data_IF_734537523290
#
_entry.id   IF_734537523290
#
_cell.length_a   1.000
_cell.length_b   1.000
_cell.length_c   1.000
_cell.angle_alpha   90.00
_cell.angle_beta   90.00
_cell.angle_gamma   90.00
#
_symmetry.space_group_name_H-M   'P 1'
#
loop_
_entity.id
_entity.type
_entity.pdbx_description
1 polymer ?
#
# COMPACT_ATOMS: atom_id res chain seq x y z
N UNK A 1 5.79 -6.08 18.63
CA UNK A 1 6.59 -4.98 17.24
C UNK A 1 5.51 -5.62 16.14
N UNK A 2 4.75 -4.17 15.31
CA UNK A 2 3.35 -4.96 14.87
C UNK A 2 3.14 -5.20 13.46
N UNK A 3 3.75 -6.10 12.59
CA UNK A 3 4.49 -6.12 11.34
C UNK A 3 3.20 -5.21 10.33
N UNK A 4 2.20 -5.00 10.82
CA UNK A 4 1.18 -4.14 10.04
C UNK A 4 1.13 -3.15 10.42
N UNK A 5 1.08 -2.27 11.70
CA UNK A 5 1.47 -0.69 11.61
C UNK A 5 2.93 0.08 10.70
N UNK A 6 4.02 -0.84 10.53
CA UNK A 6 5.02 -0.62 10.30
C UNK A 6 4.94 -0.65 8.32
N UNK A 7 3.65 -1.58 7.88
CA UNK A 7 3.09 -1.43 6.59
C UNK A 7 2.03 -0.35 6.29
N UNK A 8 1.67 0.20 6.98
CA UNK A 8 0.55 0.99 7.39
C UNK A 8 1.16 2.08 6.56
N UNK A 9 2.19 2.58 7.80
CA UNK A 9 3.17 4.12 7.52
C UNK A 9 3.42 3.89 5.99
N UNK A 10 4.45 2.85 5.59
CA UNK A 10 4.58 2.72 4.22
C UNK A 10 3.53 3.05 3.08
N UNK A 11 2.27 2.93 3.47
CA UNK A 11 1.21 2.68 2.67
C UNK A 11 0.94 4.73 3.03
N UNK A 12 0.70 5.03 3.51
CA UNK A 12 0.83 7.10 3.88
C UNK A 12 1.52 7.37 3.17
N UNK A 13 2.91 7.15 3.45
CA UNK A 13 4.36 7.69 2.62
C UNK A 13 4.13 7.80 1.41
N UNK A 14 3.66 6.63 0.76
CA UNK A 14 3.47 6.41 -0.54
C UNK A 14 2.44 6.96 -1.03
N UNK A 15 1.47 6.88 -0.30
CA UNK A 15 0.27 8.36 -0.49
C UNK A 15 0.31 9.33 -0.94
N UNK A 16 0.94 9.98 0.02
CA UNK A 16 1.74 11.67 0.15
C UNK A 16 2.53 11.73 -0.89
N UNK A 17 3.89 10.84 -1.19
CA UNK A 17 4.39 11.11 -2.26
C UNK A 17 3.69 11.19 -3.43
N UNK A 18 2.73 9.95 -3.87
CA UNK A 18 2.11 9.78 -5.57
C UNK A 18 1.17 11.14 -5.24
N UNK A 19 0.45 11.70 -4.00
CA UNK A 19 -0.33 13.14 -3.59
C UNK A 19 0.61 14.06 -4.05
N UNK A 20 1.94 14.77 -3.85
CA UNK A 20 2.95 15.23 -4.12
C UNK A 20 3.30 15.70 -5.52
N UNK A 21 3.61 13.72 -6.11
CA UNK A 21 3.44 14.51 -7.62
C UNK A 21 2.68 14.71 -8.40
N UNK A 22 1.58 14.28 -8.35
CA UNK A 22 -0.11 14.58 -9.15
C UNK A 22 -0.08 16.25 -9.31
N UNK A 23 0.25 16.56 -7.91
CA UNK A 23 -0.12 17.96 -7.63
C UNK A 23 1.21 19.13 -8.26
N UNK A 24 2.40 18.39 -8.55
CA UNK A 24 3.87 18.89 -8.92
C UNK A 24 3.52 18.61 -10.63
N UNK A 25 3.18 17.40 -10.79
CA UNK A 25 3.26 17.53 -12.46
C UNK A 25 2.19 17.88 -13.13
N UNK A 26 1.14 18.24 -12.60
CA UNK A 26 -0.58 18.61 -12.42
C UNK A 26 -1.13 17.34 -13.33
N UNK A 27 -0.96 16.99 -13.31
CA UNK A 27 -1.55 15.46 -14.24
C UNK A 27 -0.87 13.93 -13.40
N UNK A 28 -2.18 12.79 -13.38
CA UNK A 28 -1.71 11.48 -13.30
C UNK A 28 -1.08 10.62 -14.77
N UNK A 29 -1.02 11.20 -15.77
CA UNK A 29 -0.43 10.66 -16.54
C UNK A 29 1.07 10.71 -16.77
N UNK A 30 1.90 11.16 -16.06
CA UNK A 30 2.82 11.25 -15.99
C UNK A 30 3.68 9.73 -15.72
N UNK A 31 4.56 9.15 -16.43
CA UNK A 31 4.92 7.80 -15.96
C UNK A 31 5.70 7.55 -14.57
N UNK A 32 6.33 8.69 -14.41
CA UNK A 32 6.70 8.64 -12.66
C UNK A 32 5.81 8.52 -11.74
N UNK A 33 4.20 9.43 -11.95
CA UNK A 33 2.95 9.15 -11.03
C UNK A 33 2.49 7.71 -11.23
N UNK A 34 2.91 7.03 -12.51
CA UNK A 34 1.95 5.85 -12.18
C UNK A 34 2.97 4.85 -11.63
N UNK A 35 3.74 4.57 -12.13
CA UNK A 35 5.24 4.10 -11.05
C UNK A 35 4.86 3.95 -9.87
N UNK A 36 4.84 5.08 -9.55
CA UNK A 36 4.88 5.38 -7.78
C UNK A 36 3.20 4.48 -7.41
N UNK A 37 2.33 4.95 -8.45
CA UNK A 37 1.05 4.46 -8.05
C UNK A 37 1.21 2.63 -7.81
N UNK A 38 1.75 1.87 -8.83
CA UNK A 38 2.10 0.83 -8.71
C UNK A 38 2.26 -0.01 -7.49
N UNK A 39 3.36 1.04 -6.91
CA UNK A 39 4.13 0.54 -5.77
C UNK A 39 3.37 1.02 -4.52
N UNK A 40 2.58 1.91 -4.55
CA UNK A 40 1.10 1.91 -3.12
C UNK A 40 0.15 0.70 -3.41
N UNK A 41 -0.26 0.28 -4.83
CA UNK A 41 -0.92 -0.73 -5.35
C UNK A 41 -0.05 -1.96 -4.40
N UNK A 42 0.82 -2.32 -4.55
CA UNK A 42 1.68 -3.23 -3.55
C UNK A 42 2.12 -3.26 -2.76
N UNK A 43 2.14 -2.25 -1.96
CA UNK A 43 1.71 -2.45 -0.61
C UNK A 43 0.55 -2.55 0.03
N UNK A 44 -0.23 -1.93 -0.80
CA UNK A 44 -1.38 -2.38 -0.02
C UNK A 44 -1.61 -4.08 -0.54
N UNK A 45 -1.54 -4.18 -1.76
CA UNK A 45 -1.99 -5.74 -1.36
C UNK A 45 -0.62 -6.47 -0.61
N UNK A 46 0.11 -6.27 -0.04
CA UNK A 46 1.00 -6.74 0.45
C UNK A 46 0.40 -7.03 2.12
N UNK A 47 -0.20 -5.55 2.48
CA UNK A 47 -0.63 -5.56 3.39
C UNK A 47 -2.61 -6.36 4.05
N UNK A 48 -3.16 -6.47 2.71
CA UNK A 48 -4.16 -6.78 2.32
C UNK A 48 -4.17 -8.35 2.59
N UNK A 49 -3.01 -8.86 1.89
CA UNK A 49 -2.41 -10.33 2.36
C UNK A 49 -2.14 -10.99 3.77
N UNK A 50 -1.19 -10.31 4.08
CA UNK A 50 -0.82 -10.22 5.46
C UNK A 50 -1.70 -10.05 6.84
N UNK A 51 -3.17 -9.34 6.59
CA UNK A 51 -4.18 -9.32 7.23
C UNK A 51 -4.94 -10.61 6.99
N UNK A 52 -5.24 -10.77 5.66
CA UNK A 52 -5.98 -12.72 4.97
C UNK A 52 -5.60 -13.16 5.80
N UNK A 53 -3.71 -13.79 5.34
CA UNK A 53 -3.35 -14.70 6.30
C UNK A 53 -3.51 -14.48 7.85
N UNK A 54 -3.32 -13.63 8.94
CA UNK A 54 -3.91 -13.50 10.02
C UNK A 54 -5.11 -14.47 10.10
N UNK A 55 -5.99 -14.12 9.41
CA UNK A 55 -7.51 -13.92 9.56
C UNK A 55 -8.03 -16.06 8.98
N UNK A 56 -6.86 -16.61 8.42
CA UNK A 56 -7.14 -17.66 7.62
C UNK A 56 -6.54 -18.93 8.90
N UNK A 57 -5.21 -18.61 9.78
CA UNK A 57 -5.10 -18.99 10.99
C UNK A 57 -6.14 -19.50 12.43
N UNK A 58 -7.17 -17.82 12.33
CA UNK A 58 -8.36 -18.13 13.54
C UNK A 58 -9.25 -18.84 13.07
N UNK A 59 -9.19 -20.05 12.05
CA UNK A 59 -10.25 -21.01 11.86
C UNK A 59 -10.09 -22.53 11.70
N UNK A 60 -9.46 -23.31 13.18
CA UNK A 60 -9.56 -24.51 13.11
C UNK A 60 -10.93 -24.99 12.30
N UNK A 61 -10.51 -25.96 11.54
CA UNK A 61 -11.78 -26.39 11.20
C UNK A 61 -12.04 -27.85 11.82
N UNK A 62 -13.09 -27.19 12.23
CA UNK A 62 -13.28 -28.73 13.60
C UNK A 62 -14.52 -29.48 12.33
#
# INVERSE_FOLDING_TARGET
MNSTESTQNSIEEARQRLYRMVNRYGDVWNPKVIRQSMVLDELINCYNRAIKDKRAEKQPIA
#
